data_IF_797101232383
#
_entry.id   IF_797101232383
#
_cell.length_a   1.000
_cell.length_b   1.000
_cell.length_c   1.000
_cell.angle_alpha   90.00
_cell.angle_beta   90.00
_cell.angle_gamma   90.00
#
_symmetry.space_group_name_H-M   'P 1'
#
loop_
_entity.id
_entity.type
_entity.pdbx_description
1 polymer ?
#
# COMPACT_ATOMS: atom_id res chain seq x y z
N UNK A 1 -1.40 -18.60 -9.04
CA UNK A 1 -0.95 -18.64 -8.12
C UNK A 1 -2.04 -19.52 -7.05
N UNK A 2 -1.44 -19.75 -5.63
CA UNK A 2 -2.30 -20.32 -5.11
C UNK A 2 -3.33 -19.90 -4.05
N UNK A 3 -3.54 -18.69 -4.41
CA UNK A 3 -4.76 -17.88 -4.08
C UNK A 3 -4.95 -16.61 -4.99
N UNK A 4 -5.85 -16.16 -5.71
CA UNK A 4 -6.53 -15.34 -6.36
C UNK A 4 -5.78 -13.78 -6.33
N UNK A 5 -5.64 -13.50 -7.38
CA UNK A 5 -4.73 -12.44 -7.78
C UNK A 5 -5.28 -11.19 -7.35
N UNK A 6 -6.59 -11.02 -7.51
CA UNK A 6 -7.42 -9.76 -6.60
C UNK A 6 -6.91 -9.39 -5.49
N UNK A 7 -6.57 -10.40 -4.72
CA UNK A 7 -6.22 -10.53 -3.05
C UNK A 7 -5.08 -9.76 -3.06
N UNK A 8 -3.75 -9.77 -4.09
CA UNK A 8 -2.72 -8.82 -3.82
C UNK A 8 -2.85 -7.03 -4.24
N UNK A 9 -4.13 -6.88 -5.12
CA UNK A 9 -4.16 -5.60 -5.93
C UNK A 9 -4.27 -4.52 -5.03
N UNK A 10 -4.67 -4.31 -3.48
CA UNK A 10 -5.07 -3.67 -2.57
C UNK A 10 -3.28 -3.09 -2.29
N UNK A 11 -2.16 -4.50 -2.57
CA UNK A 11 -0.78 -3.91 -1.71
C UNK A 11 -0.16 -3.63 -2.87
N UNK A 12 -0.11 -4.02 -3.82
CA UNK A 12 0.44 -3.95 -5.40
C UNK A 12 0.44 -2.54 -5.72
N UNK A 13 -0.91 -2.37 -5.90
CA UNK A 13 -1.89 -0.83 -6.46
C UNK A 13 -1.64 0.29 -5.50
N UNK A 14 -2.24 0.36 -4.51
CA UNK A 14 -2.25 1.17 -3.47
C UNK A 14 -1.41 1.30 -2.20
N UNK A 15 -0.69 0.13 -2.04
CA UNK A 15 0.54 0.11 -1.64
C UNK A 15 1.89 0.66 -2.33
N UNK A 16 1.63 1.34 -3.75
CA UNK A 16 2.52 2.07 -4.37
C UNK A 16 2.04 3.71 -4.35
N UNK A 17 1.76 4.32 -3.06
CA UNK A 17 1.06 5.62 -2.81
C UNK A 17 2.11 7.02 -3.29
N UNK A 18 3.30 7.14 -3.58
CA UNK A 18 4.09 7.74 -4.08
C UNK A 18 3.72 8.16 -5.10
N UNK A 19 3.36 7.14 -6.35
CA UNK A 19 2.62 7.60 -7.38
C UNK A 19 1.13 8.52 -7.55
N UNK A 20 0.77 8.81 -6.69
CA UNK A 20 -0.86 9.52 -6.00
C UNK A 20 -0.18 10.69 -6.71
N UNK A 21 -1.04 11.55 -7.28
CA UNK A 21 -1.49 12.80 -7.75
C UNK A 21 -1.90 13.48 -6.50
N UNK A 22 -1.05 14.40 -5.84
CA UNK A 22 -1.46 15.16 -5.27
C UNK A 22 -2.27 16.63 -5.55
N UNK A 23 -3.53 17.40 -4.60
CA UNK A 23 -3.45 18.57 -5.25
C UNK A 23 -2.46 19.24 -4.98
N UNK A 24 -1.85 21.17 -5.20
CA UNK A 24 -1.13 21.53 -5.19
C UNK A 24 -1.10 22.27 -3.34
N UNK A 25 -2.31 22.26 -2.82
CA UNK A 25 -2.23 22.65 -1.56
C UNK A 25 -2.06 21.71 -0.51
N UNK A 26 -1.81 20.32 -0.78
CA UNK A 26 -2.03 19.01 0.14
C UNK A 26 -0.27 18.42 0.26
N UNK A 27 0.09 18.30 1.12
CA UNK A 27 1.27 17.59 1.13
C UNK A 27 1.47 16.37 1.03
N UNK A 28 2.05 16.09 0.32
CA UNK A 28 2.74 14.42 -0.20
C UNK A 28 3.61 14.02 0.55
N UNK A 29 3.29 13.24 1.34
CA UNK A 29 4.07 12.74 2.81
C UNK A 29 4.91 11.53 1.93
N UNK A 30 4.27 11.09 0.99
CA UNK A 30 5.09 9.20 0.53
C UNK A 30 6.36 9.88 -0.53
N UNK A 31 6.24 11.07 -1.40
CA UNK A 31 7.34 12.02 -1.73
C UNK A 31 8.43 12.57 -0.95
N UNK A 32 7.70 13.00 0.10
CA UNK A 32 8.35 13.66 0.67
C UNK A 32 9.66 12.40 1.77
N UNK A 33 9.08 11.39 1.84
CA UNK A 33 9.92 10.31 2.57
C UNK A 33 11.18 10.00 1.49
N UNK A 34 11.54 10.30 0.23
CA UNK A 34 12.55 10.07 -0.16
C UNK A 34 13.76 10.64 0.04
N UNK A 35 15.10 10.80 -0.61
CA UNK A 35 15.13 9.44 -0.88
C UNK A 35 14.70 8.26 -0.26
N UNK A 36 15.27 8.27 1.36
CA UNK A 36 14.96 7.16 2.30
C UNK A 36 14.54 6.50 2.49
N UNK A 37 13.02 6.61 1.88
CA UNK A 37 11.70 5.82 1.40
C UNK A 37 10.53 5.91 2.87
N UNK A 38 10.12 4.75 2.35
CA UNK A 38 9.44 4.14 4.09
C UNK A 38 9.30 3.22 3.79
N UNK A 39 8.46 2.79 5.26
CA UNK A 39 7.91 0.88 5.09
C UNK A 39 6.30 1.31 5.40
N UNK A 40 5.47 0.31 5.19
CA UNK A 40 4.33 0.02 5.45
C UNK A 40 3.73 -1.27 6.03
N UNK A 41 2.55 -1.54 6.99
CA UNK A 41 2.27 -2.71 6.90
C UNK A 41 0.97 -2.80 6.98
N UNK A 42 0.23 -3.51 6.68
CA UNK A 42 -1.18 -3.48 6.55
C UNK A 42 -1.87 -5.13 6.63
N UNK A 43 -2.82 -5.18 7.56
CA UNK A 43 -3.66 -6.24 7.66
C UNK A 43 -5.05 -6.08 7.05
N UNK A 44 -5.48 -7.00 6.47
CA UNK A 44 -6.92 -7.05 5.84
C UNK A 44 -7.96 -8.22 6.51
N UNK A 45 -9.04 -7.69 6.88
CA UNK A 45 -9.59 -8.79 7.33
C UNK A 45 -10.54 -9.31 6.39
N UNK A 46 -11.05 -10.16 6.09
CA UNK A 46 -12.25 -9.90 5.07
C UNK A 46 -13.58 -10.70 5.91
N UNK A 47 -14.85 -10.55 5.27
CA UNK A 47 -16.11 -10.96 5.75
C UNK A 47 -16.26 -12.36 6.64
N UNK A 48 -15.09 -12.91 5.63
CA UNK A 48 -15.09 -14.66 6.31
C UNK A 48 -14.17 -14.69 7.21
N UNK A 49 -13.84 -13.58 8.02
CA UNK A 49 -12.64 -13.89 8.73
C UNK A 49 -11.21 -13.87 8.66
N UNK A 50 -11.29 -14.12 7.64
CA UNK A 50 -9.66 -14.66 6.75
C UNK A 50 -8.86 -13.44 6.75
N UNK A 51 -7.59 -13.69 7.18
CA UNK A 51 -6.75 -12.40 6.92
C UNK A 51 -5.75 -12.42 6.18
N UNK A 52 -5.36 -11.28 5.49
CA UNK A 52 -3.85 -10.73 4.80
C UNK A 52 -3.42 -10.05 5.37
N UNK A 53 -2.50 -10.31 5.85
CA UNK A 53 -1.27 -9.15 6.02
C UNK A 53 -0.16 -9.12 5.10
N UNK A 54 0.25 -7.75 4.82
CA UNK A 54 1.17 -7.50 3.90
C UNK A 54 2.01 -6.34 4.74
N UNK A 55 3.04 -6.16 3.81
CA UNK A 55 4.76 -5.73 4.45
C UNK A 55 5.38 -5.09 3.28
N UNK A 56 5.74 -3.93 3.27
CA UNK A 56 6.68 -3.54 2.23
C UNK A 56 7.50 -2.33 2.45
N UNK A 57 9.14 -2.39 1.95
CA UNK A 57 9.84 -1.32 2.01
C UNK A 57 10.02 -0.98 1.14
N UNK A 58 9.61 0.55 0.55
CA UNK A 58 9.59 1.32 -0.57
C UNK A 58 10.84 2.42 -0.50
#
# INVERSE_FOLDING_TARGET
LPFSFDLLTPAFMYGNRVFTKYPEDMPDYFKQAFPEGYHWERSITFEDHAVCTATSHI
#
